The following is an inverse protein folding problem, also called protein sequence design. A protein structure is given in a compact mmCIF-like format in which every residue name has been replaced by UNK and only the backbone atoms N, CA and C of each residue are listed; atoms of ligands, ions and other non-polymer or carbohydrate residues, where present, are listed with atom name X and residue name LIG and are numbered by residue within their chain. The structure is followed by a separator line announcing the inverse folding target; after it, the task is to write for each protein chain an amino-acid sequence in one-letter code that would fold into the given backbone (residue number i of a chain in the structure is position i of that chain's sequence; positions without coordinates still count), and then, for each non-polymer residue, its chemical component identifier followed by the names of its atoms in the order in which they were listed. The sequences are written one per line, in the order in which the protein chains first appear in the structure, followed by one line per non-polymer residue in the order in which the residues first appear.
data_IF_610039421168
#
_entry.id   IF_610039421168
#
_cell.length_a   1.000
_cell.length_b   1.000
_cell.length_c   1.000
_cell.angle_alpha   90.00
_cell.angle_beta   90.00
_cell.angle_gamma   90.00
#
_symmetry.space_group_name_H-M   'P 1'
#
loop_
_entity.id
_entity.type
_entity.pdbx_description
1 polymer ?
#
# COMPACT_ATOMS: atom_id res chain seq x y z
N UNK A 1 -29.94 14.23 5.38
CA UNK A 1 -29.16 15.24 4.29
C UNK A 1 -28.15 14.12 3.76
N UNK A 2 -28.76 13.68 2.65
CA UNK A 2 -27.86 12.45 2.19
C UNK A 2 -26.23 13.15 1.29
N UNK A 3 -25.84 13.15 2.18
CA UNK A 3 -23.78 13.21 2.35
C UNK A 3 -23.80 12.54 1.00
N UNK A 4 -23.42 13.09 -0.34
CA UNK A 4 -22.95 12.59 -1.46
C UNK A 4 -21.62 11.76 -1.13
N UNK A 5 -21.75 10.74 -1.65
CA UNK A 5 -20.53 9.90 -2.10
C UNK A 5 -19.36 10.50 -2.63
N UNK A 6 -18.31 10.86 -2.35
CA UNK A 6 -17.15 11.20 -3.24
C UNK A 6 -15.98 9.95 -3.44
N UNK A 7 -16.22 8.93 -3.07
CA UNK A 7 -15.47 7.79 -3.16
C UNK A 7 -15.88 7.34 -4.80
N UNK A 8 -14.67 6.75 -5.40
CA UNK A 8 -14.88 6.22 -6.81
C UNK A 8 -13.94 5.47 -6.87
N UNK A 9 -14.55 4.31 -8.28
CA UNK A 9 -13.83 3.46 -8.66
C UNK A 9 -13.79 3.68 -10.29
N UNK A 10 -12.33 3.89 -10.43
CA UNK A 10 -12.27 4.26 -11.33
C UNK A 10 -11.36 2.89 -12.42
N UNK A 11 -10.71 3.11 -13.85
CA UNK A 11 -9.85 2.44 -14.86
C UNK A 11 -8.75 2.73 -14.16
N UNK A 12 -7.18 2.18 -14.31
CA UNK A 12 -6.18 2.31 -13.71
C UNK A 12 -5.81 3.10 -14.56
N UNK A 13 -6.26 3.24 -15.87
CA UNK A 13 -5.37 4.10 -16.87
C UNK A 13 -6.07 5.93 -17.12
N UNK A 14 -6.87 5.86 -16.30
CA UNK A 14 -7.24 6.96 -16.30
C UNK A 14 -7.20 7.91 -14.94
N UNK A 15 -6.45 6.94 -13.92
CA UNK A 15 -5.78 7.76 -12.52
C UNK A 15 -4.97 8.86 -12.68
N UNK A 16 -4.86 9.91 -12.21
CA UNK A 16 -4.36 11.24 -12.43
C UNK A 16 -3.50 11.79 -11.17
N UNK A 17 -2.81 12.07 -10.94
CA UNK A 17 -2.03 12.42 -9.27
C UNK A 17 -2.75 13.92 -9.55
N UNK A 18 -3.01 14.09 -7.78
CA UNK A 18 -2.99 16.04 -7.65
C UNK A 18 -2.37 16.50 -8.25
N UNK A 19 -2.26 17.87 -8.80
CA UNK A 19 -1.25 19.04 -9.55
C UNK A 19 -1.23 19.46 -8.06
N UNK A 20 0.31 19.83 -7.43
CA UNK A 20 0.17 20.53 -6.67
C UNK A 20 0.06 22.45 -7.00
N UNK A 21 -0.61 22.84 -6.42
CA UNK A 21 -1.00 24.72 -6.34
C UNK A 21 0.48 25.20 -7.04
N UNK A 22 0.61 25.99 -7.67
CA UNK A 22 1.89 26.74 -8.50
C UNK A 22 2.64 27.28 -7.08
N UNK A 23 2.21 27.72 -6.26
CA UNK A 23 2.85 28.31 -5.03
C UNK A 23 3.61 27.36 -4.69
N UNK A 24 3.57 25.81 -4.34
CA UNK A 24 3.86 24.77 -3.33
C UNK A 24 5.20 24.35 -4.05
N UNK A 25 5.69 24.62 -5.54
CA UNK A 25 6.55 23.93 -6.05
C UNK A 25 7.68 24.18 -5.27
N UNK A 26 7.79 25.55 -4.38
CA UNK A 26 8.91 26.37 -3.94
C UNK A 26 8.95 25.98 -2.34
N UNK A 27 8.30 25.03 -1.76
CA UNK A 27 8.22 24.60 -0.70
C UNK A 27 8.80 23.10 -0.44
N UNK A 28 8.96 22.52 -0.92
CA UNK A 28 9.14 20.97 -1.64
C UNK A 28 10.95 21.70 -1.79
N UNK A 29 11.32 22.23 -2.49
CA UNK A 29 12.71 22.08 -2.39
C UNK A 29 13.43 22.47 -1.12
N UNK A 30 12.42 23.63 -0.55
CA UNK A 30 13.01 23.84 1.11
C UNK A 30 13.25 22.82 2.28
N UNK A 31 12.61 21.52 2.14
CA UNK A 31 11.98 20.48 2.59
C UNK A 31 13.25 19.74 2.51
N UNK A 32 13.75 19.63 1.08
CA UNK A 32 14.96 18.84 0.86
C UNK A 32 15.91 19.41 1.28
N UNK A 33 16.43 20.63 1.37
CA UNK A 33 17.34 21.48 1.85
C UNK A 33 17.25 21.61 3.10
N UNK A 34 16.26 21.10 4.04
CA UNK A 34 16.47 20.81 5.53
C UNK A 34 16.57 20.16 6.19
N UNK A 35 16.51 18.54 5.16
CA UNK A 35 16.74 17.38 5.28
C UNK A 35 18.26 16.97 4.86
N UNK A 36 19.53 18.02 4.75
CA UNK A 36 20.49 17.75 4.55
C UNK A 36 21.38 18.75 5.77
N UNK A 37 20.82 19.35 6.49
CA UNK A 37 21.13 19.82 7.98
C UNK A 37 20.28 19.34 8.97
N UNK A 38 20.57 17.93 9.31
CA UNK A 38 20.15 17.94 11.16
C UNK A 38 20.32 19.00 12.06
N UNK A 39 19.77 19.59 12.73
CA UNK A 39 19.66 20.28 14.11
C UNK A 39 19.94 18.41 14.95
N UNK A 40 20.95 18.60 15.59
CA UNK A 40 21.13 18.06 17.15
C UNK A 40 20.46 18.19 17.81
N UNK A 41 19.14 17.86 18.61
CA UNK A 41 18.54 18.49 19.54
C UNK A 41 18.80 16.86 20.15
N UNK A 42 18.99 17.30 21.63
CA UNK A 42 18.72 15.82 22.55
C UNK A 42 17.59 14.75 22.74
N UNK A 43 18.01 13.84 22.70
CA UNK A 43 17.10 12.95 22.93
C UNK A 43 16.81 12.72 23.94
N UNK A 44 15.57 13.00 24.36
CA UNK A 44 14.54 12.25 25.59
C UNK A 44 14.09 11.01 25.13
N UNK A 45 14.69 10.04 25.84
CA UNK A 45 14.20 8.35 25.83
C UNK A 45 13.01 8.88 27.07
N UNK A 46 11.89 8.83 26.48
CA UNK A 46 10.37 8.32 26.87
C UNK A 46 9.40 9.32 26.42
N UNK A 47 9.28 8.58 25.16
CA UNK A 47 7.83 8.99 23.98
C UNK A 47 6.80 7.26 24.63
N UNK A 48 5.86 7.19 25.34
CA UNK A 48 4.78 6.08 24.84
C UNK A 48 4.52 6.39 23.72
N UNK A 49 4.49 5.15 22.97
CA UNK A 49 3.95 4.77 21.76
C UNK A 49 2.54 5.76 21.64
N UNK A 50 2.58 7.26 21.33
CA UNK A 50 1.55 8.28 20.31
C UNK A 50 1.32 7.79 19.11
N UNK A 51 -0.02 6.72 19.14
CA UNK A 51 -0.69 6.46 18.24
C UNK A 51 -1.37 7.48 18.13
N UNK A 52 -0.88 8.19 16.78
CA UNK A 52 -1.72 9.24 16.23
C UNK A 52 -3.34 8.77 15.62
N UNK A 53 -4.13 9.40 15.68
CA UNK A 53 -5.62 8.61 15.52
C UNK A 53 -5.90 8.93 14.12
N UNK A 54 -6.18 7.38 13.84
CA UNK A 54 -7.19 8.30 12.69
C UNK A 54 -7.16 7.66 11.00
N UNK A 55 -5.77 7.66 10.70
CA UNK A 55 -4.86 7.26 9.45
C UNK A 55 -5.77 5.75 8.53
N UNK A 56 -5.89 4.67 9.72
CA UNK A 56 -7.16 4.27 9.47
C UNK A 56 -8.17 3.85 9.65
N UNK A 57 -8.22 4.87 10.42
CA UNK A 57 -10.44 5.01 11.32
C UNK A 57 -10.79 6.31 10.24
N UNK A 58 -11.08 5.92 8.98
CA UNK A 58 -12.15 6.36 8.23
C UNK A 58 -13.17 5.81 8.22
N UNK A 59 -14.41 6.29 8.03
CA UNK A 59 -15.57 5.75 7.44
C UNK A 59 -15.57 4.55 5.97
N UNK A 60 -15.47 3.06 6.10
CA UNK A 60 -15.53 2.57 5.28
C UNK A 60 -16.62 2.48 4.39
N UNK A 61 -17.65 2.68 5.03
CA UNK A 61 -19.45 2.37 4.01
C UNK A 61 -19.18 3.32 2.92
N UNK A 62 -18.79 4.55 2.87
CA UNK A 62 -18.94 5.29 1.76
C UNK A 62 -17.93 4.50 0.28
N UNK A 63 -16.74 4.10 0.67
CA UNK A 63 -16.13 3.43 0.05
C UNK A 63 -16.44 1.79 -0.35
N UNK A 64 -16.94 1.47 0.52
CA UNK A 64 -18.00 0.32 -0.27
C UNK A 64 -19.27 0.55 -0.69
N UNK A 65 -19.85 1.22 -0.60
CA UNK A 65 -20.85 1.84 -1.71
C UNK A 65 -20.51 2.01 -3.11
N UNK A 66 -18.66 2.69 -3.28
CA UNK A 66 -18.63 2.94 -4.25
C UNK A 66 -18.06 1.71 -5.18
N UNK A 67 -18.17 0.61 -4.03
CA UNK A 67 -17.70 -0.57 -4.97
C UNK A 67 -18.82 -1.40 -5.45
N UNK A 68 -19.86 -1.03 -4.76
CA UNK A 68 -21.23 -1.44 -5.23
C UNK A 68 -21.67 -0.87 -6.46
N UNK A 69 -21.60 0.29 -6.52
CA UNK A 69 -22.06 1.22 -7.87
C UNK A 69 -20.99 0.78 -8.64
N UNK A 70 -19.62 0.51 -8.70
CA UNK A 70 -18.85 0.14 -9.58
C UNK A 70 -19.31 -1.29 -10.42
N UNK A 71 -19.62 -2.41 -9.55
CA UNK A 71 -19.18 -3.73 -9.44
C UNK A 71 -20.17 -4.00 -9.51
N UNK A 72 -22.36 -3.99 -9.06
CA UNK A 72 -22.76 -4.72 -8.72
C UNK A 72 -23.56 -5.36 -10.09
N UNK A 73 -23.54 -4.89 -11.27
CA UNK A 73 -23.92 -5.98 -12.24
C UNK A 73 -22.72 -6.59 -12.74
N UNK A 74 -21.58 -6.52 -12.51
CA UNK A 74 -20.70 -7.57 -13.11
C UNK A 74 -21.19 -8.73 -11.38
N UNK A 75 -21.43 -8.12 -10.51
CA UNK A 75 -21.49 -9.22 -9.28
C UNK A 75 -22.69 -9.86 -9.98
N UNK A 76 -23.81 -9.45 -10.31
CA UNK A 76 -25.17 -10.04 -10.35
C UNK A 76 -25.29 -11.24 -11.38
N UNK A 77 -24.40 -10.30 -12.66
CA UNK A 77 -24.46 -11.29 -14.04
C UNK A 77 -24.20 -12.67 -13.61
N UNK A 78 -23.35 -12.78 -12.26
CA UNK A 78 -22.27 -14.17 -11.87
C UNK A 78 -21.33 -14.83 -13.29
N UNK A 79 -21.56 -14.17 -13.98
CA UNK A 79 -20.58 -14.45 -14.63
C UNK A 79 -18.87 -14.93 -14.28
N UNK A 80 -18.10 -15.85 -14.20
CA UNK A 80 -16.46 -16.53 -14.35
C UNK A 80 -15.90 -15.09 -14.20
N UNK A 81 -15.09 -14.86 -13.73
CA UNK A 81 -14.20 -13.35 -14.17
C UNK A 81 -13.07 -12.94 -12.90
N UNK A 82 -12.58 -12.14 -13.11
CA UNK A 82 -11.74 -11.43 -12.57
C UNK A 82 -11.31 -10.03 -12.65
N UNK A 83 -11.28 -9.26 -11.46
CA UNK A 83 -11.53 -7.84 -11.44
C UNK A 83 -10.13 -7.58 -10.79
N UNK A 84 -9.02 -6.44 -11.14
CA UNK A 84 -7.66 -6.20 -10.06
C UNK A 84 -8.39 -5.07 -9.77
N UNK A 85 -8.29 -4.42 -8.18
CA UNK A 85 -8.17 -2.98 -7.46
C UNK A 85 -6.99 -3.15 -6.80
N UNK A 86 -6.20 -1.88 -7.40
CA UNK A 86 -4.60 -1.69 -7.62
C UNK A 86 -5.22 -0.96 -5.61
N UNK A 87 -3.97 -0.90 -5.15
CA UNK A 87 -4.23 -0.57 -3.60
C UNK A 87 -2.71 -0.17 -3.25
N UNK A 88 -2.11 1.42 -3.11
CA UNK A 88 -1.16 1.94 -2.63
C UNK A 88 -1.45 1.80 -1.50
N UNK A 89 -0.14 1.86 -0.89
CA UNK A 89 0.54 1.85 0.44
C UNK A 89 -0.31 2.77 1.86
N UNK A 90 -1.14 2.07 2.59
CA UNK A 90 -1.64 2.64 3.40
C UNK A 90 -3.06 3.57 3.01
N UNK A 91 -3.38 3.15 1.52
CA UNK A 91 -4.85 3.51 1.32
C UNK A 91 -6.24 3.66 1.70
N UNK A 92 -5.93 2.35 2.78
CA UNK A 92 -7.25 1.51 2.83
C UNK A 92 -8.30 0.39 2.19
N UNK A 93 -7.59 0.25 0.86
CA UNK A 93 -8.31 -0.10 -0.06
C UNK A 93 -9.10 -1.84 0.52
N UNK A 94 -7.58 -2.35 1.08
CA UNK A 94 -7.79 -3.65 1.53
C UNK A 94 -9.17 -3.78 2.23
N UNK A 95 -9.25 -2.86 3.40
CA UNK A 95 -10.55 -2.75 4.10
C UNK A 95 -11.35 -2.08 3.84
N UNK A 96 -11.37 -1.20 2.71
CA UNK A 96 -12.75 -1.07 2.57
C UNK A 96 -13.46 -2.42 1.23
N UNK A 97 -12.49 -3.56 0.79
CA UNK A 97 -12.44 -4.26 0.16
C UNK A 97 -13.29 -5.67 1.10
N UNK A 98 -12.66 -5.95 2.44
CA UNK A 98 -13.15 -6.85 3.31
C UNK A 98 -14.50 -5.96 3.87
N UNK A 99 -14.67 -4.74 4.03
CA UNK A 99 -16.33 -4.71 4.17
C UNK A 99 -17.30 -4.44 3.21
N UNK A 100 -16.65 -4.01 2.17
CA UNK A 100 -17.66 -4.67 0.63
C UNK A 100 -17.82 -6.37 0.73
N UNK A 101 -16.82 -7.22 0.74
CA UNK A 101 -16.80 -8.73 1.34
C UNK A 101 -17.73 -9.15 1.84
N UNK A 102 -17.52 -8.25 3.24
CA UNK A 102 -18.85 -9.03 4.34
C UNK A 102 -19.96 -8.98 3.64
N UNK A 103 -20.89 -7.44 3.51
CA UNK A 103 -21.91 -7.43 2.90
C UNK A 103 -22.48 -8.04 2.07
N UNK A 104 -21.79 -8.77 1.46
CA UNK A 104 -21.96 -9.84 -0.17
C UNK A 104 -21.62 -10.92 0.22
N UNK A 105 -21.17 -11.50 1.75
CA UNK A 105 -20.92 -12.89 1.67
C UNK A 105 -19.38 -13.20 0.78
N UNK A 106 -18.47 -12.48 0.33
CA UNK A 106 -17.96 -12.96 -0.33
C UNK A 106 -16.55 -13.47 0.76
N UNK A 107 -16.20 -14.83 0.82
CA UNK A 107 -15.07 -15.15 1.24
C UNK A 107 -14.01 -14.63 0.94
N UNK A 108 -13.06 -14.52 1.75
CA UNK A 108 -11.74 -13.71 1.81
C UNK A 108 -10.56 -15.29 1.04
N UNK A 109 -10.09 -15.54 0.38
CA UNK A 109 -8.75 -16.58 0.37
C UNK A 109 -7.89 -16.37 1.04
N UNK A 110 -7.09 -17.27 1.54
CA UNK A 110 -6.24 -17.22 2.40
C UNK A 110 -5.31 -17.41 0.99
N UNK A 111 -3.72 -16.80 1.46
CA UNK A 111 -2.21 -17.17 0.78
C UNK A 111 -2.06 -18.77 0.90
N UNK A 112 -1.43 -19.07 0.05
CA UNK A 112 -0.74 -20.54 -0.12
C UNK A 112 -0.19 -20.57 1.18
N UNK A 113 0.26 -22.05 1.93
CA UNK A 113 0.78 -22.33 2.97
C UNK A 113 2.26 -22.32 1.95
N UNK A 114 3.50 -22.42 2.93
CA UNK A 114 4.54 -22.65 2.43
C UNK A 114 4.82 -23.94 1.47
N UNK A 115 4.31 -25.17 1.71
CA UNK A 115 4.90 -26.22 1.06
C UNK A 115 3.53 -26.28 0.08
N UNK A 116 2.41 -25.73 -0.04
CA UNK A 116 1.93 -25.16 -1.26
C UNK A 116 2.58 -24.15 -2.31
N UNK A 117 3.32 -23.29 -2.05
CA UNK A 117 3.68 -22.48 -2.37
C UNK A 117 4.87 -22.89 -2.92
N UNK A 118 5.85 -23.35 -2.33
CA UNK A 118 6.97 -24.30 -3.03
C UNK A 118 6.82 -25.09 -4.00
N UNK A 119 5.88 -26.44 -3.83
CA UNK A 119 5.59 -27.10 -4.50
C UNK A 119 4.47 -26.83 -5.63
N UNK A 120 4.24 -25.72 -5.91
CA UNK A 120 3.66 -24.74 -6.80
C UNK A 120 2.19 -25.79 -7.01
N UNK A 121 1.22 -25.79 -5.53
CA UNK A 121 0.10 -26.92 -5.64
C UNK A 121 -1.13 -26.04 -5.91
N UNK A 122 -1.20 -25.24 -6.91
CA UNK A 122 -2.87 -24.31 -6.84
C UNK A 122 -3.67 -24.89 -6.83
N UNK A 123 -3.96 -26.62 -7.30
CA UNK A 123 -5.09 -27.28 -7.31
C UNK A 123 -5.37 -27.97 -5.83
N UNK A 124 -4.40 -28.49 -4.85
CA UNK A 124 -4.78 -28.39 -3.16
C UNK A 124 -5.11 -27.24 -2.72
N UNK A 125 -3.99 -26.13 -3.36
CA UNK A 125 -4.76 -24.80 -2.38
C UNK A 125 -6.05 -24.14 -2.70
N UNK A 126 -6.62 -24.25 -3.98
CA UNK A 126 -8.00 -23.85 -4.25
C UNK A 126 -9.04 -24.69 -3.69
N UNK A 127 -8.61 -26.14 -3.62
CA UNK A 127 -9.88 -27.31 -3.34
C UNK A 127 -9.90 -26.82 -1.90
N UNK A 128 -9.12 -26.59 -0.96
CA UNK A 128 -9.49 -26.26 0.01
C UNK A 128 -10.27 -24.73 1.11
N UNK A 129 -10.43 -23.79 -0.01
CA UNK A 129 -11.38 -22.68 -0.07
C UNK A 129 -12.04 -22.56 -1.23
N UNK A 130 -12.20 -23.00 -2.26
CA UNK A 130 -13.02 -22.85 -3.26
C UNK A 130 -14.49 -22.45 -3.02
N UNK A 131 -14.67 -21.10 -3.72
CA UNK A 131 -15.77 -20.75 -3.78
C UNK A 131 -16.22 -20.22 -5.17
N UNK A 132 -17.49 -19.95 -5.21
CA UNK A 132 -18.34 -19.19 -6.59
C UNK A 132 -17.76 -17.52 -6.75
N UNK A 133 -17.72 -17.07 -5.58
CA UNK A 133 -16.90 -15.58 -5.79
C UNK A 133 -16.31 -15.61 -4.47
N UNK A 134 -15.83 -14.49 -4.23
CA UNK A 134 -14.14 -14.52 -3.71
C UNK A 134 -13.57 -13.15 -4.00
N UNK A 135 -12.91 -12.70 -2.90
CA UNK A 135 -11.86 -12.08 -2.77
C UNK A 135 -10.06 -12.18 -1.98
N UNK A 136 -9.45 -12.13 -2.98
CA UNK A 136 -7.95 -11.48 -2.94
C UNK A 136 -7.77 -10.24 -1.62
N UNK A 137 -7.58 -10.32 -0.87
CA UNK A 137 -7.38 -8.60 -0.23
C UNK A 137 -5.90 -8.52 0.12
N UNK A 138 -4.74 -8.91 -0.11
CA UNK A 138 -3.43 -9.08 -0.12
C UNK A 138 -2.45 -10.23 -1.26
N UNK A 139 -2.79 -9.29 -2.34
CA UNK A 139 -1.71 -10.23 -3.72
C UNK A 139 -0.20 -10.12 -3.66
N UNK A 140 -0.03 -9.53 -2.61
CA UNK A 140 1.28 -9.47 -2.08
C UNK A 140 2.20 -10.91 -1.32
N UNK A 141 0.82 -11.52 -1.01
CA UNK A 141 1.06 -12.73 -0.31
C UNK A 141 1.17 -14.00 -1.14
N UNK A 142 1.01 -14.30 -2.13
CA UNK A 142 0.78 -15.03 -3.48
C UNK A 142 2.51 -15.39 -4.26
N UNK A 143 3.54 -14.50 -4.07
CA UNK A 143 4.32 -13.93 -4.58
C UNK A 143 5.52 -13.92 -3.48
N UNK A 144 6.80 -14.37 -3.84
CA UNK A 144 7.87 -13.83 -3.32
C UNK A 144 9.40 -13.34 -3.99
N UNK A 145 9.87 -12.31 -3.99
CA UNK A 145 10.49 -11.28 -4.69
C UNK A 145 12.47 -12.34 -4.85
N UNK A 146 12.39 -13.53 -5.15
CA UNK A 146 13.45 -14.80 -5.41
C UNK A 146 12.93 -14.98 -6.66
N UNK A 147 14.06 -15.72 -7.35
CA UNK A 147 14.83 -16.24 -8.49
C UNK A 147 13.28 -16.90 -8.82
N UNK A 148 12.94 -18.00 -7.80
CA UNK A 148 11.88 -18.99 -7.86
C UNK A 148 10.64 -18.38 -7.61
N UNK A 149 10.50 -17.23 -7.02
CA UNK A 149 9.59 -16.91 -6.06
C UNK A 149 8.26 -16.13 -6.73
N UNK A 150 8.11 -16.22 -8.16
CA UNK A 150 7.16 -16.21 -9.37
C UNK A 150 6.69 -17.15 -9.90
N UNK A 151 7.58 -18.72 -9.05
CA UNK A 151 6.37 -19.79 -9.91
C UNK A 151 5.02 -19.91 -9.54
N UNK A 152 4.65 -20.03 -8.17
CA UNK A 152 3.34 -20.08 -7.98
C UNK A 152 2.23 -18.82 -8.35
N UNK A 153 2.46 -17.74 -8.65
CA UNK A 153 1.91 -17.28 -9.05
C UNK A 153 1.88 -16.98 -10.84
N UNK A 154 2.79 -17.56 -11.57
CA UNK A 154 2.65 -18.05 -12.48
C UNK A 154 2.08 -19.22 -12.92
N UNK A 155 2.09 -19.82 -12.29
CA UNK A 155 0.77 -21.06 -12.25
C UNK A 155 -0.60 -20.62 -11.72
N UNK A 156 -0.84 -19.74 -11.53
CA UNK A 156 -2.44 -19.38 -10.78
C UNK A 156 -3.10 -18.41 -11.26
N UNK A 157 -2.72 -17.54 -12.24
CA UNK A 157 -2.80 -16.23 -12.88
C UNK A 157 -3.69 -16.48 -14.30
N UNK A 158 -2.62 -17.69 -15.19
CA UNK A 158 -3.63 -18.47 -16.07
C UNK A 158 -4.97 -18.35 -15.44
N UNK A 159 -4.92 -19.18 -14.49
CA UNK A 159 -6.71 -20.26 -14.03
C UNK A 159 -7.43 -18.63 -14.18
N UNK A 160 -6.91 -17.94 -12.95
CA UNK A 160 -7.71 -16.44 -12.88
C UNK A 160 -8.26 -15.51 -13.80
N UNK A 161 -7.15 -15.53 -15.02
CA UNK A 161 -7.49 -14.51 -16.17
C UNK A 161 -8.28 -15.11 -17.01
N UNK A 162 -8.45 -17.52 -17.31
CA UNK A 162 -9.56 -18.23 -17.76
C UNK A 162 -11.50 -17.93 -17.00
N UNK A 163 -10.99 -17.87 -15.97
CA UNK A 163 -12.13 -17.76 -14.61
C UNK A 163 -12.68 -19.20 -14.26
N UNK A 164 -11.34 -19.99 -14.60
CA UNK A 164 -11.43 -21.60 -13.77
C UNK A 164 -11.83 -21.19 -12.44
N UNK A 165 -11.57 -20.23 -11.94
CA UNK A 165 -11.63 -19.80 -10.59
C UNK A 165 -13.05 -19.55 -9.86
N UNK A 166 -13.66 -19.16 -11.05
CA UNK A 166 -15.41 -17.98 -10.83
C UNK A 166 -14.81 -17.02 -11.11
N UNK A 167 -15.74 -15.72 -9.98
CA UNK A 167 -15.78 -14.56 -9.60
C UNK A 167 -14.85 -14.15 -8.88
N UNK A 168 -14.38 -13.38 -8.81
CA UNK A 168 -12.99 -12.85 -8.17
C UNK A 168 -12.90 -11.57 -8.22
N UNK A 169 -12.54 -10.73 -6.96
CA UNK A 169 -12.07 -9.19 -6.88
C UNK A 169 -10.78 -9.45 -5.89
N UNK A 170 -9.44 -8.79 -7.01
CA UNK A 170 -8.10 -9.63 -6.32
C UNK A 170 -7.84 -7.86 -6.21
N UNK A 171 -7.00 -7.56 -4.53
CA UNK A 171 -6.87 -6.56 -4.44
C UNK A 171 -5.13 -6.65 -4.57
N UNK A 172 -4.96 -5.57 -5.43
CA UNK A 172 -3.38 -5.61 -5.68
C UNK A 172 -1.93 -4.85 -5.08
N UNK A 173 -1.31 -5.01 -4.47
CA UNK A 173 -0.43 -3.62 -3.96
C UNK A 173 0.05 -2.83 -4.79
N UNK A 174 0.30 -1.24 -4.79
CA UNK A 174 0.72 -0.94 -6.30
C UNK A 174 2.15 -1.01 -6.22
N UNK A 175 3.50 -1.47 -5.83
CA UNK A 175 4.50 -1.54 -5.82
C UNK A 175 4.58 -2.93 -6.22
N UNK A 176 4.18 -4.05 -5.78
CA UNK A 176 3.54 -5.13 -6.48
C UNK A 176 3.27 -5.55 -7.52
N UNK A 177 2.49 -4.52 -7.94
CA UNK A 177 1.69 -4.57 -9.28
C UNK A 177 2.75 -3.68 -10.26
N UNK A 178 3.69 -2.94 -10.20
CA UNK A 178 4.50 -2.27 -10.46
C UNK A 178 5.62 -3.26 -10.76
N UNK A 179 6.14 -3.89 -10.05
CA UNK A 179 7.01 -4.57 -9.81
C UNK A 179 6.78 -6.07 -11.09
N UNK A 180 5.86 -6.47 -10.28
CA UNK A 180 4.77 -7.80 -11.43
C UNK A 180 5.21 -7.56 -12.98
N UNK A 181 4.35 -6.36 -13.53
CA UNK A 181 4.64 -5.48 -14.99
C UNK A 181 5.96 -5.68 -15.31
N UNK A 182 7.05 -5.12 -14.68
CA UNK A 182 8.95 -5.31 -15.20
C UNK A 182 8.91 -6.68 -15.22
N UNK A 183 9.09 -7.30 -13.62
CA UNK A 183 9.20 -9.13 -13.70
C UNK A 183 8.94 -9.81 -14.89
N UNK A 184 7.42 -9.51 -14.86
CA UNK A 184 6.73 -10.47 -15.95
C UNK A 184 5.39 -9.89 -16.67
N UNK A 185 5.41 -9.55 -18.12
CA UNK A 185 5.01 -8.65 -19.11
C UNK A 185 3.48 -9.63 -19.27
N UNK A 186 2.92 -9.69 -18.02
CA UNK A 186 1.58 -10.37 -17.96
C UNK A 186 0.69 -8.72 -17.93
N UNK A 187 0.06 -8.72 -19.21
CA UNK A 187 -0.95 -7.64 -18.91
C UNK A 187 -2.46 -8.01 -18.07
N UNK A 188 -2.55 -7.43 -16.86
CA UNK A 188 -3.67 -8.08 -16.28
C UNK A 188 -4.90 -7.12 -16.92
N UNK A 189 -6.02 -7.74 -17.34
CA UNK A 189 -7.31 -7.32 -17.60
C UNK A 189 -8.28 -6.24 -16.40
N UNK A 190 -8.97 -5.61 -16.97
CA UNK A 190 -10.02 -5.33 -16.03
C UNK A 190 -9.33 -5.11 -14.43
N UNK A 191 -8.18 -3.56 -14.65
CA UNK A 191 -7.49 -3.46 -13.69
C UNK A 191 -8.59 -1.62 -13.11
N UNK A 192 -8.30 -1.28 -12.06
CA UNK A 192 -9.43 -0.77 -11.38
C UNK A 192 -8.20 0.00 -10.25
N UNK A 193 -8.99 1.21 -10.06
CA UNK A 193 -8.41 1.90 -8.40
C UNK A 193 -9.68 2.85 -7.71
N UNK A 194 -9.51 3.25 -6.77
CA UNK A 194 -9.80 4.40 -6.34
C UNK A 194 -9.51 5.99 -7.32
N UNK A 195 -10.60 6.68 -7.58
CA UNK A 195 -9.92 8.16 -7.99
C UNK A 195 -9.07 8.99 -7.17
N UNK A 196 -8.28 9.35 -7.21
CA UNK A 196 -7.86 10.50 -6.31
C UNK A 196 -7.97 11.19 -5.84
N UNK A 197 -7.99 11.04 -4.57
CA UNK A 197 -8.54 12.11 -3.45
C UNK A 197 -8.84 13.65 -3.57
N UNK A 198 -9.54 14.14 -3.85
CA UNK A 198 -9.89 15.82 -3.91
C UNK A 198 -10.45 16.11 -2.96
N UNK A 199 -10.59 17.73 -2.49
CA UNK A 199 -10.95 18.59 -1.50
C UNK A 199 -12.41 18.22 -1.24
N UNK A 200 -13.18 17.30 -1.71
CA UNK A 200 -14.40 17.03 -1.05
C UNK A 200 -14.54 15.45 -0.44
N UNK A 201 -13.60 14.70 -1.17
CA UNK A 201 -13.28 13.76 -0.50
C UNK A 201 -12.72 13.73 0.87
N UNK A 202 -11.73 14.78 0.94
CA UNK A 202 -10.69 15.04 1.93
C UNK A 202 -11.65 15.70 3.06
N UNK A 203 -12.72 16.41 2.77
CA UNK A 203 -13.65 16.79 3.92
C UNK A 203 -14.54 15.64 3.95
N UNK A 204 -14.75 14.93 3.34
CA UNK A 204 -16.15 13.58 3.17
C UNK A 204 -15.08 12.74 4.90
N UNK A 205 -13.94 12.51 4.57
CA UNK A 205 -12.99 11.69 5.49
C UNK A 205 -12.55 12.64 6.76
N UNK A 206 -13.43 13.62 7.04
CA UNK A 206 -13.20 14.24 8.50
C UNK A 206 -11.72 15.65 8.06
N UNK A 207 -11.36 16.04 7.01
CA UNK A 207 -10.06 17.10 7.13
C UNK A 207 -10.97 18.28 7.17
N UNK A 208 -10.57 19.49 8.23
CA UNK A 208 -11.15 20.25 8.06
C UNK A 208 -10.47 21.76 7.71
N UNK A 209 -9.99 21.96 6.52
CA UNK A 209 -9.24 23.09 5.90
C UNK A 209 -9.69 23.55 4.56
N UNK A 210 -8.87 25.18 4.49
CA UNK A 210 -9.69 25.93 3.39
C UNK A 210 -8.91 25.10 2.44
N UNK A 211 -10.00 25.26 0.75
CA UNK A 211 -9.56 24.61 -0.44
C UNK A 211 -8.17 24.58 -0.60
N UNK A 212 -7.32 25.44 -0.64
CA UNK A 212 -6.05 25.44 -0.96
C UNK A 212 -5.05 25.02 -0.17
N UNK A 213 -5.31 24.77 0.99
CA UNK A 213 -4.58 23.63 1.71
C UNK A 213 -5.09 22.18 1.15
N UNK A 214 -5.85 22.05 1.10
CA UNK A 214 -6.90 20.47 0.95
C UNK A 214 -6.38 20.16 -0.61
N UNK A 215 -5.84 21.19 -1.99
CA UNK A 215 -5.50 20.94 -2.89
C UNK A 215 -3.63 20.42 -2.21
N UNK A 216 -3.27 21.22 -1.48
CA UNK A 216 -1.90 20.85 -1.40
C UNK A 216 -1.65 19.46 -0.91
N UNK A 217 -2.47 19.46 0.47
CA UNK A 217 -2.62 17.80 0.48
C UNK A 217 -2.97 16.68 -0.20
N UNK A 218 -3.41 16.83 -0.45
CA UNK A 218 -4.17 16.02 -1.72
C UNK A 218 -3.09 15.45 -2.87
N UNK A 219 -2.40 16.71 -3.39
CA UNK A 219 -0.81 16.46 -4.55
C UNK A 219 0.21 16.46 -3.53
N UNK A 220 0.37 16.55 -1.99
CA UNK A 220 1.15 15.43 -1.46
C UNK A 220 1.08 14.40 -0.86
N UNK A 221 -0.26 13.95 -0.66
CA UNK A 221 -0.76 12.63 -0.36
C UNK A 221 -0.64 11.77 -1.59
N UNK A 222 -0.74 12.44 -2.82
CA UNK A 222 -0.15 11.87 -4.28
C UNK A 222 -1.89 11.00 -4.31
N UNK A 223 -3.07 11.77 -3.71
CA UNK A 223 -4.42 11.90 -4.09
C UNK A 223 -4.46 10.23 -3.07
N UNK A 224 -3.76 9.78 -1.99
CA UNK A 224 -4.28 8.77 -1.39
C UNK A 224 -4.63 9.46 0.09
N UNK A 225 -6.04 8.60 0.00
CA UNK A 225 -6.80 8.51 1.46
C UNK A 225 -5.99 8.80 3.44
N UNK A 226 -5.55 7.75 3.46
CA UNK A 226 -4.71 7.44 4.82
C UNK A 226 -3.68 8.19 5.04
N UNK A 227 -2.61 8.25 3.51
CA UNK A 227 -2.02 9.07 3.59
C UNK A 227 -1.59 10.88 3.53
N UNK A 228 -2.88 11.24 3.08
CA UNK A 228 -3.97 12.45 3.26
C UNK A 228 -3.87 12.77 4.95
N UNK A 229 -4.92 11.92 5.67
CA UNK A 229 -4.84 11.84 7.14
C UNK A 229 -3.84 11.89 8.10
N UNK A 230 -2.36 10.97 7.64
CA UNK A 230 -1.29 10.24 8.28
C UNK A 230 -0.84 12.43 8.21
N UNK A 231 -0.57 12.29 7.68
CA UNK A 231 -0.17 14.25 6.97
C UNK A 231 -0.56 15.26 7.41
N UNK A 232 -2.31 15.18 7.63
CA UNK A 232 -3.15 16.18 8.40
C UNK A 232 -2.52 16.17 9.89
N UNK A 233 -2.57 14.73 10.55
CA UNK A 233 -2.42 14.66 11.97
C UNK A 233 -0.88 15.55 12.21
N UNK A 234 0.55 15.14 11.55
CA UNK A 234 1.46 15.77 11.46
C UNK A 234 1.35 17.19 11.59
N UNK A 235 0.57 17.56 10.80
CA UNK A 235 0.43 19.09 10.48
C UNK A 235 -0.38 19.68 11.66
N UNK A 236 -1.19 19.22 12.62
CA UNK A 236 -1.93 19.65 13.72
C UNK A 236 -1.19 19.41 15.18
N UNK A 237 0.15 18.61 15.13
CA UNK A 237 0.82 18.39 16.31
C UNK A 237 1.91 19.13 15.76
N UNK A 238 2.12 20.18 16.37
CA UNK A 238 3.84 21.15 16.60
C UNK A 238 5.28 20.24 17.30
N UNK A 239 4.84 19.08 17.93
CA UNK A 239 6.01 18.51 18.77
C UNK A 239 6.45 17.08 17.53
N UNK A 240 5.67 16.99 16.69
CA UNK A 240 5.60 16.00 15.94
C UNK A 240 6.31 16.50 14.62
N UNK A 241 7.03 15.86 13.97
CA UNK A 241 8.20 15.97 12.78
C UNK A 241 7.99 14.63 12.00
N UNK A 242 7.77 14.49 10.81
CA UNK A 242 7.89 13.08 9.81
C UNK A 242 9.15 12.70 10.26
N UNK A 243 9.64 11.78 10.17
CA UNK A 243 11.03 11.10 9.85
C UNK A 243 11.70 11.06 8.41
N UNK A 244 12.96 11.43 8.65
CA UNK A 244 13.77 11.49 7.63
C UNK A 244 14.48 10.42 7.67
N UNK A 245 15.37 10.01 6.65
CA UNK A 245 16.08 9.22 5.92
C UNK A 245 17.41 9.72 7.30
N UNK A 246 17.92 8.43 7.80
CA UNK A 246 19.39 8.52 8.37
C UNK A 246 20.66 8.77 7.40
N UNK A 247 21.42 9.80 7.65
CA UNK A 247 22.61 10.33 6.74
C UNK A 247 23.13 9.08 5.88
N UNK A 248 23.81 8.34 7.05
CA UNK A 248 24.50 6.86 6.70
C UNK A 248 24.18 5.81 5.87
N UNK A 249 22.80 5.79 5.72
CA UNK A 249 21.65 4.79 4.76
C UNK A 249 22.70 4.32 3.27
N UNK A 250 23.04 3.27 3.42
CA UNK A 250 23.78 2.25 2.09
C UNK A 250 22.26 2.14 1.11
N UNK A 251 23.16 1.57 0.26
CA UNK A 251 21.81 0.61 -0.87
C UNK A 251 21.62 -0.48 -0.08
N UNK A 252 22.05 -1.00 0.55
CA UNK A 252 21.22 -2.19 1.49
C UNK A 252 20.50 -1.73 2.19
N UNK A 253 20.37 -0.83 2.50
CA UNK A 253 18.88 0.37 3.14
C UNK A 253 17.97 0.05 2.27
N UNK A 254 18.37 0.29 1.02
CA UNK A 254 17.34 0.82 -0.26
C UNK A 254 16.58 -1.08 -0.59
N UNK A 255 17.58 -1.84 -0.24
CA UNK A 255 17.07 -3.08 -0.29
C UNK A 255 15.64 -3.92 0.35
N UNK A 256 16.03 -3.11 1.77
CA UNK A 256 15.34 -3.44 2.98
C UNK A 256 14.02 -2.88 2.80
N UNK A 257 13.82 -1.51 2.32
CA UNK A 257 12.81 -0.77 2.32
C UNK A 257 11.80 -1.28 1.08
N UNK A 258 12.60 -1.66 -0.14
CA UNK A 258 12.10 -1.40 -1.59
C UNK A 258 11.44 -2.90 -1.26
N UNK A 259 11.64 -4.12 -0.27
CA UNK A 259 11.46 -5.17 -0.38
C UNK A 259 10.30 -5.09 1.13
N UNK A 260 10.26 -4.47 2.01
CA UNK A 260 9.20 -4.44 2.81
C UNK A 260 8.12 -3.81 2.47
N UNK A 261 8.03 -2.73 0.96
CA UNK A 261 7.37 -2.25 0.04
C UNK A 261 6.36 -3.19 -0.45
N UNK A 262 7.37 -3.71 -1.32
CA UNK A 262 6.97 -4.95 -2.31
C UNK A 262 5.81 -5.77 -1.69
N UNK A 263 6.27 -6.23 -0.36
CA UNK A 263 5.90 -7.21 0.52
C UNK A 263 4.77 -6.69 1.58
N UNK A 264 4.66 -5.51 1.49
CA UNK A 264 3.29 -4.82 2.69
C UNK A 264 3.84 -5.20 4.08
N UNK A 265 5.02 -5.61 4.39
CA UNK A 265 5.46 -6.32 5.76
C UNK A 265 6.24 -7.62 5.62
N UNK A 266 7.29 -7.50 6.49
CA UNK A 266 7.85 -9.34 6.46
C UNK A 266 8.15 -9.75 7.71
N UNK A 267 8.04 -10.87 8.00
CA UNK A 267 8.83 -10.85 9.12
C UNK A 267 10.40 -11.24 9.08
N UNK A 268 11.45 -11.38 10.03
CA UNK A 268 13.03 -10.63 9.67
C UNK A 268 13.35 -12.12 9.10
N UNK A 269 12.86 -13.46 9.63
CA UNK A 269 13.12 -14.48 8.77
C UNK A 269 13.52 -14.31 7.28
N UNK A 270 11.85 -13.97 6.96
CA UNK A 270 11.60 -14.07 5.81
C UNK A 270 12.29 -13.10 4.96
N UNK A 271 12.37 -11.79 5.54
CA UNK A 271 13.51 -10.48 4.82
C UNK A 271 14.41 -11.14 4.79
N UNK A 272 15.31 -11.79 5.20
CA UNK A 272 16.86 -11.96 5.50
C UNK A 272 16.85 -13.29 4.44
N UNK A 273 15.70 -14.33 3.91
CA UNK A 273 15.80 -15.33 3.17
C UNK A 273 15.52 -14.61 1.89
N UNK A 274 14.67 -13.34 1.85
CA UNK A 274 14.22 -12.74 0.21
C UNK A 274 16.16 -11.54 0.30
N UNK A 275 16.63 -11.49 1.08
CA UNK A 275 17.73 -10.33 1.03
C UNK A 275 19.07 -11.65 1.31
N UNK A 276 19.79 -12.40 0.63
CA UNK A 276 20.66 -12.93 1.10
C UNK A 276 21.94 -12.73 0.93
N UNK A 277 22.19 -11.53 0.33
CA UNK A 277 23.18 -10.40 0.36
C UNK A 277 23.69 -9.65 1.34
N UNK A 278 22.78 -9.52 2.27
CA UNK A 278 22.94 -9.02 4.01
C UNK A 278 22.88 -9.61 5.05
N UNK A 279 23.57 -9.72 5.66
CA UNK A 279 24.06 -10.96 7.03
C UNK A 279 22.82 -10.63 8.01
N UNK A 280 22.23 -11.82 8.66
CA UNK A 280 21.63 -11.39 9.82
C UNK A 280 21.38 -10.14 10.46
N UNK A 281 23.11 -10.08 11.44
CA UNK A 281 23.04 -9.91 12.29
C UNK A 281 22.95 -7.96 11.50
N UNK A 282 23.31 -7.58 10.69
CA UNK A 282 23.40 -6.21 9.55
C UNK A 282 22.08 -5.80 9.25
N UNK A 283 21.14 -7.24 9.10
CA UNK A 283 19.46 -6.34 8.97
C UNK A 283 19.02 -6.32 10.29
N UNK A 284 19.19 -7.49 11.77
CA UNK A 284 18.77 -6.74 12.53
C UNK A 284 19.14 -5.14 13.34
N UNK A 285 21.01 -5.20 13.00
CA UNK A 285 20.72 -3.61 13.33
C UNK A 285 20.49 -2.58 12.63
N UNK A 286 20.17 -2.72 11.36
CA UNK A 286 19.70 -1.86 9.99
C UNK A 286 17.78 -1.55 10.57
N UNK A 287 17.19 -2.76 10.91
CA UNK A 287 15.75 -2.78 11.29
C UNK A 287 16.00 -1.68 12.59
N UNK A 288 16.52 -2.10 13.57
CA UNK A 288 16.54 -1.23 14.88
C UNK A 288 16.94 0.38 14.38
N UNK A 289 17.86 0.11 13.71
CA UNK A 289 18.36 1.88 13.23
C UNK A 289 16.74 2.80 12.44
N UNK A 290 16.14 1.54 11.45
CA UNK A 290 15.34 2.35 10.76
C UNK A 290 13.80 2.54 11.90
N UNK A 291 13.81 1.87 12.64
CA UNK A 291 12.90 1.76 13.37
C UNK A 291 12.89 3.05 14.28
N UNK A 292 14.23 2.86 15.20
CA UNK A 292 14.40 4.08 15.93
C UNK A 292 14.29 5.52 15.11
N UNK A 293 14.55 5.41 14.49
CA UNK A 293 14.05 7.03 12.73
C UNK A 293 12.91 6.92 12.59
N UNK A 294 12.00 6.03 13.32
CA UNK A 294 10.25 6.06 13.16
C UNK A 294 9.58 5.85 11.22
N UNK A 295 10.95 4.80 10.87
CA UNK A 295 10.67 4.80 9.32
C UNK A 295 10.22 3.55 8.80
N UNK A 296 10.02 2.68 9.59
CA UNK A 296 9.44 1.06 10.06
C UNK A 296 9.05 0.93 11.10
N UNK A 297 8.21 0.34 11.41
CA UNK A 297 7.65 -0.31 12.67
C UNK A 297 7.27 -1.84 12.89
N UNK A 298 7.17 -2.33 13.66
CA UNK A 298 7.44 -3.91 14.22
C UNK A 298 6.02 -4.57 15.12
N UNK A 299 4.94 -4.71 14.43
CA UNK A 299 3.73 -5.41 15.06
C UNK A 299 3.40 -6.87 14.56
N UNK A 300 2.73 -7.70 15.27
CA UNK A 300 2.00 -8.72 14.53
C UNK A 300 3.30 -9.98 14.38
N UNK A 301 4.66 -9.98 14.37
CA UNK A 301 5.85 -10.31 14.12
C UNK A 301 5.96 -10.37 12.59
N UNK A 302 5.78 -8.87 11.85
CA UNK A 302 6.28 -8.42 11.10
C UNK A 302 6.80 -7.04 11.25
N UNK A 303 8.30 -6.61 10.01
CA UNK A 303 8.54 -5.18 9.60
C UNK A 303 7.67 -4.59 8.62
N UNK A 304 7.37 -3.56 8.97
CA UNK A 304 6.63 -2.67 7.63
C UNK A 304 6.73 -1.23 7.60
N UNK A 305 7.18 -0.49 6.76
CA UNK A 305 7.81 0.80 6.54
C UNK A 305 5.72 1.46 6.81
N UNK A 306 6.37 2.74 8.00
CA UNK A 306 4.95 3.16 8.60
C UNK A 306 4.53 4.51 7.45
N UNK A 307 3.24 5.15 7.81
CA UNK A 307 2.97 5.93 6.55
C UNK A 307 3.50 6.94 6.81
N UNK A 308 4.31 7.64 8.24
CA UNK A 308 4.86 8.72 8.40
C UNK A 308 6.17 8.42 7.89
N UNK A 309 6.69 7.51 7.70
CA UNK A 309 8.21 7.06 7.00
C UNK A 309 7.88 6.98 5.67
N UNK A 310 6.68 6.74 4.91
CA UNK A 310 6.54 6.28 3.91
C UNK A 310 6.95 7.36 2.80
N UNK A 311 6.93 9.00 2.82
CA UNK A 311 7.39 10.05 2.24
C UNK A 311 8.56 9.90 2.21
N UNK A 312 9.23 10.20 2.88
CA UNK A 312 10.66 9.71 3.19
C UNK A 312 11.44 8.74 2.53
N UNK A 313 10.91 7.45 2.60
CA UNK A 313 11.24 6.22 2.19
C UNK A 313 11.30 5.84 0.48
N UNK A 314 10.15 6.75 -0.12
CA UNK A 314 10.13 6.44 -1.46
C UNK A 314 10.72 7.57 -1.91
N UNK A 315 11.31 8.79 -2.16
CA UNK A 315 11.96 9.81 -2.04
C UNK A 315 13.38 8.72 -2.32
N UNK A 316 13.83 8.66 -1.23
CA UNK A 316 15.28 7.60 -0.88
C UNK A 316 15.24 6.84 -2.30
N UNK A 317 14.46 5.27 -2.04
CA UNK A 317 14.43 4.59 -3.49
C UNK A 317 14.60 5.44 -4.63
N UNK A 318 13.75 6.41 -4.59
CA UNK A 318 13.96 6.91 -6.28
C UNK A 318 14.79 7.89 -6.78
N UNK A 319 15.87 8.01 -5.45
CA UNK A 319 16.68 8.75 -5.68
C UNK A 319 18.44 7.91 -5.68
N UNK A 320 17.60 7.01 -5.83
CA UNK A 320 18.89 5.57 -5.75
C UNK A 320 18.62 4.71 -6.75
N UNK A 321 17.50 4.94 -8.38
CA UNK A 321 16.46 4.91 -9.13
C UNK A 321 15.81 3.50 -9.24
N UNK A 322 15.39 3.18 -7.72
CA UNK A 322 13.95 2.19 -7.80
C UNK A 322 13.05 2.05 -8.15
N UNK A 323 12.82 1.46 -9.01
CA UNK A 323 11.19 1.57 -9.71
C UNK A 323 10.17 1.79 -8.43
N UNK A 324 9.75 3.24 -8.57
CA UNK A 324 8.70 3.49 -7.64
C UNK A 324 7.29 3.15 -8.06
N UNK A 325 6.15 3.22 -7.58
CA UNK A 325 4.70 3.01 -7.90
C UNK A 325 4.48 4.11 -8.65
N UNK A 326 2.91 4.21 -9.36
CA UNK A 326 2.24 5.30 -10.18
C UNK A 326 1.60 6.14 -9.10
N UNK A 327 1.04 5.82 -8.05
CA UNK A 327 0.38 6.75 -7.36
C UNK A 327 1.17 7.30 -6.61
#
# INVERSE_FOLDING_TARGET
MSSENNWRIIRLAEFKRPDAPASTRVQQLFQHIRNLFPRVEERSDDEEQSDFPGYREFDLKPGADALDVAFDEWREDGDSGIKFLISPPFSGTANIVREWAVRHQWPSLTAPKEEQFCGIDVESWWREQSAKQWIIDDFAKYWQRRTDGLTFIRALLPKLLRGELGQGLVVCDSWSFAFLQRAWPVNLPNVYCFAAADEVLLRQVGIQAEDKKLKSLAARAFGNVGLALALWAVEQDSEHQLPSMPPDCRDETAFVLYTLLLHRGLAGESLQRLLPIITADQLDVQLLQLQQAKLISYEDNEWYVTVYGYLAVRDFLRSRGFFVDAF
#
